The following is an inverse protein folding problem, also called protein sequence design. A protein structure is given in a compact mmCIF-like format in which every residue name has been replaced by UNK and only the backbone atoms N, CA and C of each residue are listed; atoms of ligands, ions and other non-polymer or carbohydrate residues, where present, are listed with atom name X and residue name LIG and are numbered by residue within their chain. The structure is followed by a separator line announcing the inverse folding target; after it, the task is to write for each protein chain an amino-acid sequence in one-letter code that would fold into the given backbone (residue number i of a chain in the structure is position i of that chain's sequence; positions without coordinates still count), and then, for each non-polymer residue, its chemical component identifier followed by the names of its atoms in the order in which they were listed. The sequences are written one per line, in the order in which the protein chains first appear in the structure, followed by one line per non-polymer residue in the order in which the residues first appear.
data_IF_015070232433
#
_entry.id   IF_015070232433
#
_cell.length_a   1.000
_cell.length_b   1.000
_cell.length_c   1.000
_cell.angle_alpha   90.00
_cell.angle_beta   90.00
_cell.angle_gamma   90.00
#
_symmetry.space_group_name_H-M   'P 1'
#
loop_
_entity.id
_entity.type
_entity.pdbx_description
1 polymer ?
#
# COMPACT_ATOMS: atom_id res chain seq x y z
N UNK A 1 -23.09 20.35 -16.25
CA UNK A 1 -22.36 18.56 -16.60
C UNK A 1 -24.05 17.63 -16.74
N UNK A 2 -23.88 17.34 -18.11
CA UNK A 2 -24.96 16.71 -18.62
C UNK A 2 -24.55 15.15 -18.09
N UNK A 3 -25.45 14.56 -17.54
CA UNK A 3 -25.94 13.10 -16.86
C UNK A 3 -25.49 12.25 -18.26
N UNK A 4 -24.47 11.80 -18.56
CA UNK A 4 -24.31 10.36 -19.17
C UNK A 4 -25.33 9.27 -18.49
N UNK A 5 -26.10 8.61 -19.82
CA UNK A 5 -26.25 7.32 -19.24
C UNK A 5 -25.68 6.37 -18.12
N UNK A 6 -25.96 5.56 -17.25
CA UNK A 6 -24.96 5.07 -16.07
C UNK A 6 -24.49 3.77 -16.84
N UNK A 7 -24.78 3.66 -17.84
CA UNK A 7 -24.21 2.12 -18.58
C UNK A 7 -23.01 2.82 -19.92
N UNK A 8 -22.71 4.11 -20.13
CA UNK A 8 -22.13 4.44 -21.15
C UNK A 8 -20.99 5.23 -20.98
N UNK A 9 -19.78 4.98 -21.56
CA UNK A 9 -18.96 5.97 -21.29
C UNK A 9 -18.84 7.11 -22.44
N UNK A 10 -18.06 8.44 -22.69
CA UNK A 10 -18.19 9.15 -23.53
C UNK A 10 -16.53 8.67 -24.39
N UNK A 11 -15.94 9.12 -25.23
CA UNK A 11 -14.84 8.67 -25.88
C UNK A 11 -13.66 9.26 -24.54
N UNK A 12 -14.28 10.23 -24.08
CA UNK A 12 -12.79 10.73 -23.07
C UNK A 12 -12.93 9.86 -22.22
N UNK A 13 -13.61 9.62 -21.52
CA UNK A 13 -13.97 8.72 -19.80
C UNK A 13 -13.49 7.53 -20.66
N UNK A 14 -13.58 6.86 -21.88
CA UNK A 14 -13.14 5.76 -21.67
C UNK A 14 -11.68 5.19 -22.20
N UNK A 15 -11.00 6.68 -22.82
CA UNK A 15 -9.47 6.63 -23.43
C UNK A 15 -9.10 7.27 -21.66
N UNK A 16 -9.53 7.98 -20.76
CA UNK A 16 -8.78 7.80 -20.06
C UNK A 16 -9.01 6.45 -18.61
N UNK A 17 -9.92 5.69 -19.06
CA UNK A 17 -9.58 4.40 -18.49
C UNK A 17 -8.72 3.59 -18.93
N UNK A 18 -8.91 3.43 -19.73
CA UNK A 18 -8.39 2.65 -20.94
C UNK A 18 -6.69 3.00 -21.21
N UNK A 19 -6.23 4.46 -21.11
CA UNK A 19 -4.96 4.81 -20.59
C UNK A 19 -4.16 4.76 -22.43
N UNK A 20 -5.62 5.24 -23.74
CA UNK A 20 -5.55 4.61 -24.50
C UNK A 20 -5.62 6.15 -25.98
N UNK A 21 -4.83 6.14 -26.78
CA UNK A 21 -5.24 6.96 -28.00
C UNK A 21 -6.52 7.04 -28.28
N UNK A 22 -7.15 7.99 -28.92
CA UNK A 22 -8.69 8.28 -29.25
C UNK A 22 -8.33 6.81 -30.84
N UNK A 23 -7.36 6.89 -31.21
CA UNK A 23 -6.92 5.96 -32.87
C UNK A 23 -7.04 4.29 -32.23
N UNK A 24 -6.59 4.47 -30.96
CA UNK A 24 -6.19 3.18 -30.55
C UNK A 24 -7.81 2.43 -29.83
N UNK A 25 -8.23 3.41 -29.26
CA UNK A 25 -9.56 3.56 -29.04
C UNK A 25 -10.93 2.74 -30.07
N UNK A 26 -10.67 3.49 -31.30
CA UNK A 26 -11.60 2.64 -32.36
C UNK A 26 -10.79 1.68 -33.07
N UNK A 27 -9.57 1.25 -33.35
CA UNK A 27 -9.03 0.08 -33.23
C UNK A 27 -10.15 -1.21 -32.69
N UNK A 28 -10.34 -1.04 -31.56
CA UNK A 28 -10.79 -1.71 -30.42
C UNK A 28 -12.52 -2.07 -30.72
N UNK A 29 -12.82 -1.07 -31.39
CA UNK A 29 -14.14 -1.15 -31.86
C UNK A 29 -14.47 -1.80 -33.12
N UNK A 30 -13.33 -1.40 -33.78
CA UNK A 30 -13.66 -1.94 -35.31
C UNK A 30 -13.46 -3.20 -35.01
N UNK A 31 -12.44 -3.96 -34.37
CA UNK A 31 -12.24 -5.57 -34.17
C UNK A 31 -13.24 -5.98 -33.36
N UNK A 32 -14.47 -5.89 -32.95
CA UNK A 32 -15.27 -5.68 -32.26
C UNK A 32 -15.17 -6.14 -30.69
N UNK A 33 -14.39 -5.72 -30.02
CA UNK A 33 -13.90 -5.56 -28.21
C UNK A 33 -14.64 -4.89 -27.48
N UNK A 34 -14.57 -3.60 -28.25
CA UNK A 34 -15.82 -2.52 -27.14
C UNK A 34 -16.64 -2.36 -28.40
N UNK A 35 -18.08 -2.64 -27.97
CA UNK A 35 -19.08 -1.99 -28.89
C UNK A 35 -19.32 -0.68 -28.01
N UNK A 36 -19.84 0.27 -29.29
CA UNK A 36 -20.39 1.56 -29.16
C UNK A 36 -21.34 2.18 -29.79
N UNK A 37 -22.29 2.89 -29.09
CA UNK A 37 -23.78 3.18 -30.05
C UNK A 37 -23.89 4.96 -29.97
N UNK A 38 -24.69 5.44 -30.98
CA UNK A 38 -24.86 6.56 -30.98
C UNK A 38 -26.59 6.26 -30.53
N UNK A 39 -26.76 7.41 -29.71
CA UNK A 39 -28.13 7.84 -29.28
C UNK A 39 -28.83 8.47 -30.07
N UNK A 40 -30.31 8.26 -30.03
CA UNK A 40 -31.24 9.10 -31.01
C UNK A 40 -30.87 10.43 -30.88
N UNK A 41 -30.29 11.11 -31.82
CA UNK A 41 -30.25 12.72 -31.65
C UNK A 41 -29.14 13.18 -31.55
N UNK A 42 -27.83 12.56 -31.29
CA UNK A 42 -26.82 12.78 -31.42
C UNK A 42 -25.75 12.16 -32.43
N UNK A 43 -24.54 12.62 -32.82
CA UNK A 43 -23.76 12.42 -33.63
C UNK A 43 -22.12 11.50 -33.01
N UNK A 44 -22.19 11.65 -31.78
CA UNK A 44 -20.89 11.48 -31.45
C UNK A 44 -21.24 9.63 -30.76
N UNK A 45 -20.94 8.81 -31.00
CA UNK A 45 -20.70 7.53 -30.20
C UNK A 45 -20.43 7.88 -28.57
N UNK A 46 -21.20 6.78 -28.02
CA UNK A 46 -20.91 6.39 -26.88
C UNK A 46 -20.28 5.03 -26.20
N UNK A 47 -19.50 4.20 -25.24
CA UNK A 47 -19.19 2.69 -25.79
C UNK A 47 -19.98 2.27 -23.89
N UNK A 48 -19.87 1.16 -24.65
CA UNK A 48 -20.72 0.39 -23.21
C UNK A 48 -19.57 0.21 -22.28
N UNK A 49 -20.16 0.43 -20.95
CA UNK A 49 -19.18 0.98 -19.71
C UNK A 49 -18.81 -0.92 -19.32
N UNK A 50 -19.32 -1.73 -19.50
CA UNK A 50 -19.16 -3.18 -19.64
C UNK A 50 -18.10 -3.72 -20.13
N UNK A 51 -17.72 -3.41 -21.39
CA UNK A 51 -16.74 -3.56 -22.36
C UNK A 51 -15.39 -2.95 -22.14
N UNK A 52 -15.92 -1.65 -21.67
CA UNK A 52 -14.76 -0.83 -21.93
C UNK A 52 -13.78 -1.66 -20.05
N UNK A 53 -14.25 -1.31 -19.12
CA UNK A 53 -14.35 -2.01 -17.90
C UNK A 53 -13.56 -3.34 -18.05
N UNK A 54 -14.06 -4.90 -18.67
CA UNK A 54 -13.56 -5.41 -18.97
C UNK A 54 -12.61 -5.41 -19.69
N UNK A 55 -12.20 -4.88 -20.92
CA UNK A 55 -10.80 -4.89 -21.66
C UNK A 55 -9.97 -4.25 -20.49
N UNK A 56 -10.39 -3.17 -19.84
CA UNK A 56 -9.43 -2.71 -18.46
C UNK A 56 -8.94 -4.00 -17.59
N UNK A 57 -9.43 -4.43 -17.20
CA UNK A 57 -9.37 -5.81 -16.52
C UNK A 57 -8.60 -6.67 -17.20
N UNK A 58 -8.96 -7.06 -18.70
CA UNK A 58 -8.08 -8.04 -19.45
C UNK A 58 -6.46 -7.16 -19.52
N UNK A 59 -6.49 -5.94 -20.01
CA UNK A 59 -5.08 -5.38 -20.49
C UNK A 59 -4.44 -5.26 -18.92
N UNK A 60 -4.50 -5.16 -17.91
CA UNK A 60 -4.55 -5.32 -16.14
C UNK A 60 -3.72 -6.86 -15.99
N UNK A 61 -4.77 -7.74 -16.28
CA UNK A 61 -4.93 -9.24 -16.30
C UNK A 61 -3.12 -9.54 -16.82
N UNK A 62 -2.99 -8.98 -18.31
CA UNK A 62 -2.32 -9.24 -18.90
C UNK A 62 -1.03 -8.47 -18.80
N UNK A 63 -1.45 -7.40 -18.35
CA UNK A 63 0.44 -6.94 -17.98
C UNK A 63 0.36 -7.38 -16.62
N UNK A 64 -0.06 -8.13 -15.91
CA UNK A 64 0.50 -8.72 -14.93
C UNK A 64 0.96 -10.09 -15.19
N UNK A 65 0.79 -11.22 -16.37
CA UNK A 65 1.06 -12.31 -16.82
C UNK A 65 2.55 -11.94 -17.85
N UNK A 66 2.28 -11.32 -18.47
CA UNK A 66 3.57 -10.62 -18.69
C UNK A 66 4.56 -10.57 -18.20
N UNK A 67 4.24 -9.66 -16.91
CA UNK A 67 5.90 -9.64 -15.99
C UNK A 67 6.31 -10.85 -15.04
N UNK A 68 5.43 -11.77 -15.19
CA UNK A 68 5.54 -13.22 -14.27
C UNK A 68 6.11 -13.88 -15.35
N UNK A 69 5.93 -13.75 -16.68
CA UNK A 69 7.17 -15.03 -17.78
C UNK A 69 8.44 -14.82 -17.55
N UNK A 70 8.79 -13.39 -17.71
CA UNK A 70 10.46 -13.20 -17.86
C UNK A 70 11.12 -12.75 -16.57
N UNK A 71 10.61 -13.40 -15.21
CA UNK A 71 11.50 -12.61 -14.35
C UNK A 71 11.19 -13.87 -13.18
N UNK A 72 11.96 -15.12 -12.49
CA UNK A 72 12.23 -15.20 -11.85
C UNK A 72 10.71 -14.82 -10.60
N UNK A 73 10.48 -16.22 -10.24
CA UNK A 73 9.21 -15.94 -9.16
C UNK A 73 9.76 -15.27 -7.83
N UNK A 74 9.29 -14.51 -7.69
CA UNK A 74 10.55 -13.55 -6.19
C UNK A 74 8.98 -13.64 -5.21
N UNK A 75 9.24 -13.48 -3.95
CA UNK A 75 8.24 -13.99 -2.74
C UNK A 75 8.65 -12.86 -2.08
N UNK A 76 7.68 -12.34 -1.92
CA UNK A 76 7.32 -10.42 -0.53
C UNK A 76 7.08 -11.80 0.43
N UNK A 77 8.00 -11.40 1.55
CA UNK A 77 8.07 -12.49 2.94
C UNK A 77 7.65 -11.18 4.22
N UNK A 78 7.93 -11.70 5.41
CA UNK A 78 7.86 -10.94 6.24
C UNK A 78 9.49 -11.34 7.45
N UNK A 79 10.63 -10.55 7.81
CA UNK A 79 11.85 -10.70 8.02
C UNK A 79 11.38 -11.59 8.98
N UNK A 80 12.51 -12.68 9.38
CA UNK A 80 12.78 -12.79 10.24
C UNK A 80 14.59 -12.38 11.19
N UNK A 81 14.38 -12.69 12.45
CA UNK A 81 15.79 -12.32 13.07
C UNK A 81 16.91 -12.25 12.40
N UNK A 82 17.02 -13.80 11.74
CA UNK A 82 18.38 -14.43 11.05
C UNK A 82 18.16 -13.71 9.80
N UNK A 83 17.28 -12.89 9.34
CA UNK A 83 17.76 -12.00 7.71
C UNK A 83 18.35 -10.49 7.88
N UNK A 84 18.31 -10.37 9.59
CA UNK A 84 18.70 -8.82 9.55
C UNK A 84 20.39 -8.34 9.25
N UNK A 85 21.25 -9.29 9.32
CA UNK A 85 22.48 -9.61 8.89
C UNK A 85 22.18 -9.01 7.39
N UNK A 86 21.72 -9.86 6.66
CA UNK A 86 21.64 -9.24 4.91
C UNK A 86 20.95 -8.49 4.86
N UNK A 87 19.91 -8.12 5.40
CA UNK A 87 18.72 -6.75 5.54
C UNK A 87 19.35 -5.52 5.59
N UNK A 88 20.10 -5.65 6.33
CA UNK A 88 21.45 -4.16 7.01
C UNK A 88 22.04 -3.95 5.72
N UNK A 89 22.75 -4.95 5.57
CA UNK A 89 23.84 -4.86 4.71
C UNK A 89 23.38 -4.44 3.42
N UNK A 90 22.24 -5.06 2.80
CA UNK A 90 21.28 -4.36 1.66
C UNK A 90 20.72 -2.57 1.56
N UNK A 91 20.50 -2.39 3.08
CA UNK A 91 19.85 -1.09 3.39
C UNK A 91 21.50 -0.21 3.00
N UNK A 92 22.57 -0.64 3.42
CA UNK A 92 24.21 -0.49 3.48
C UNK A 92 24.08 0.39 1.79
N UNK A 93 24.15 -0.57 1.05
CA UNK A 93 24.11 -0.71 -0.81
C UNK A 93 22.89 -0.20 -0.99
N UNK A 94 21.81 0.27 -0.58
CA UNK A 94 21.23 1.32 -1.11
C UNK A 94 20.54 2.55 -0.62
N UNK A 95 21.29 2.72 0.52
CA UNK A 95 21.35 4.16 1.34
C UNK A 95 22.96 4.71 1.41
N UNK A 96 23.49 4.25 1.38
CA UNK A 96 25.34 4.97 1.75
C UNK A 96 25.77 4.64 3.10
N UNK A 97 25.14 3.29 3.57
CA UNK A 97 25.96 3.14 4.95
C UNK A 97 25.82 4.02 6.54
N UNK A 98 25.84 5.82 5.90
CA UNK A 98 26.10 6.60 6.96
C UNK A 98 25.05 6.69 8.00
N UNK A 99 23.76 6.13 7.61
CA UNK A 99 23.04 6.31 8.53
C UNK A 99 22.24 4.61 8.78
N UNK A 100 22.76 3.44 8.47
CA UNK A 100 21.92 2.30 8.58
C UNK A 100 22.02 2.11 9.77
N UNK A 101 20.81 1.56 10.28
CA UNK A 101 20.18 1.15 11.79
C UNK A 101 21.01 -0.27 11.63
N UNK A 102 21.59 -0.57 13.00
CA UNK A 102 22.85 -1.39 13.16
C UNK A 102 21.90 -3.13 13.18
N UNK A 103 22.28 -4.42 12.94
CA UNK A 103 21.78 -5.51 13.19
C UNK A 103 21.03 -5.71 14.30
N UNK A 104 21.73 -4.98 15.21
CA UNK A 104 21.28 -5.68 16.93
C UNK A 104 20.21 -4.69 17.46
N UNK A 105 19.89 -3.48 16.82
CA UNK A 105 18.71 -2.86 17.07
C UNK A 105 17.54 -3.41 16.33
N UNK A 106 18.08 -3.78 15.03
CA UNK A 106 16.99 -3.97 14.29
C UNK A 106 16.27 -5.08 14.58
N UNK A 107 17.37 -6.44 15.14
CA UNK A 107 16.83 -7.44 16.49
C UNK A 107 15.64 -7.32 17.28
N UNK A 108 16.14 -6.01 18.39
CA UNK A 108 15.75 -5.56 18.94
C UNK A 108 13.53 -5.03 18.64
N UNK A 109 13.95 -4.53 17.38
CA UNK A 109 12.53 -3.66 17.00
C UNK A 109 11.57 -5.00 16.64
N UNK A 110 12.67 -5.77 16.08
CA UNK A 110 11.41 -7.53 15.33
C UNK A 110 10.95 -8.06 16.51
N UNK A 111 12.10 -7.92 17.54
CA UNK A 111 10.97 -8.76 19.01
C UNK A 111 10.04 -8.26 19.38
N UNK A 112 10.27 -6.68 19.38
CA UNK A 112 9.23 -5.81 19.98
C UNK A 112 8.13 -5.61 18.91
N UNK A 113 8.08 -5.94 17.61
CA UNK A 113 6.61 -5.82 16.46
C UNK A 113 7.52 -6.95 15.31
N UNK A 114 7.31 -8.44 14.72
CA UNK A 114 7.69 -8.76 13.72
C UNK A 114 7.32 -8.43 12.72
N UNK A 115 6.11 -7.56 12.57
CA UNK A 115 5.42 -7.01 11.33
C UNK A 115 5.87 -5.54 11.03
N UNK A 116 6.92 -5.09 11.10
CA UNK A 116 7.41 -3.59 10.71
C UNK A 116 8.67 -4.03 9.26
N UNK A 117 8.97 -5.23 9.36
CA UNK A 117 10.20 -5.19 8.15
C UNK A 117 9.52 -6.91 6.86
N UNK A 118 9.93 -6.48 6.17
CA UNK A 118 9.38 -7.24 4.78
C UNK A 118 10.07 -7.63 3.80
N UNK A 119 10.81 -8.17 3.02
CA UNK A 119 11.87 -8.98 2.51
C UNK A 119 11.31 -9.45 1.15
N UNK A 120 11.74 -9.01 -0.25
CA UNK A 120 11.68 -9.47 -1.27
C UNK A 120 12.44 -10.13 -1.96
N UNK A 121 12.51 -11.50 -1.74
CA UNK A 121 13.46 -12.76 -2.26
C UNK A 121 13.56 -13.53 -3.05
N UNK A 122 14.28 -13.91 -4.47
CA UNK A 122 14.46 -14.34 -5.58
C UNK A 122 15.59 -15.16 -5.25
N UNK A 123 14.37 -16.92 -5.48
CA UNK A 123 15.32 -17.72 -5.49
C UNK A 123 16.35 -18.15 -4.18
N UNK A 124 15.59 -17.55 -3.40
CA UNK A 124 16.16 -17.48 -1.57
C UNK A 124 17.56 -16.12 -1.35
N UNK A 125 17.41 -15.40 -2.47
CA UNK A 125 18.35 -14.26 -2.56
C UNK A 125 17.93 -12.76 -2.27
N UNK A 126 18.22 -12.67 -1.12
CA UNK A 126 17.55 -10.93 -0.74
C UNK A 126 17.59 -9.67 -1.99
N UNK A 127 16.24 -9.48 -2.77
CA UNK A 127 16.80 -8.72 -3.96
C UNK A 127 16.25 -7.11 -3.29
N UNK A 128 15.38 -7.41 -2.26
CA UNK A 128 14.39 -6.17 -1.71
C UNK A 128 13.96 -5.83 -0.58
N UNK A 129 13.66 -4.78 0.25
CA UNK A 129 13.25 -4.46 1.22
C UNK A 129 12.36 -3.61 1.05
N UNK A 130 11.34 -3.84 2.52
CA UNK A 130 10.23 -2.86 2.69
C UNK A 130 10.38 -2.85 4.27
N UNK A 131 10.04 -1.16 5.11
CA UNK A 131 10.01 -1.10 6.16
C UNK A 131 8.87 -0.29 6.84
N UNK A 132 7.75 -0.92 7.16
CA UNK A 132 6.65 -0.12 7.66
C UNK A 132 6.59 -0.20 9.26
N UNK A 133 6.84 1.51 9.64
CA UNK A 133 7.11 1.07 11.45
C UNK A 133 6.04 1.71 12.18
N UNK A 134 5.35 1.63 13.26
CA UNK A 134 4.11 2.43 13.83
C UNK A 134 4.80 2.86 14.66
N UNK A 135 5.01 4.00 14.73
CA UNK A 135 5.64 5.16 15.82
C UNK A 135 4.13 5.82 16.14
N UNK A 136 4.83 6.35 17.28
CA UNK A 136 3.92 7.94 17.95
C UNK A 136 4.03 8.92 16.89
N UNK A 137 2.97 10.27 16.99
CA UNK A 137 2.98 10.99 15.98
C UNK A 137 4.02 11.87 16.16
N UNK A 138 4.48 12.15 17.44
CA UNK A 138 5.83 12.93 18.13
C UNK A 138 6.87 12.62 17.42
N UNK A 139 7.14 11.06 17.11
CA UNK A 139 8.24 10.48 16.88
C UNK A 139 8.50 10.86 15.24
N UNK A 140 7.53 10.47 14.66
CA UNK A 140 7.16 10.71 13.27
C UNK A 140 7.93 12.26 12.76
N UNK A 141 7.45 13.39 13.92
CA UNK A 141 7.39 14.26 13.57
C UNK A 141 8.77 14.96 14.03
N UNK A 142 9.45 14.47 14.41
CA UNK A 142 10.89 14.61 15.36
C UNK A 142 11.88 13.98 13.86
N UNK A 143 11.16 12.97 13.86
CA UNK A 143 12.06 12.49 11.99
C UNK A 143 11.83 12.91 10.75
N UNK A 144 10.54 13.70 10.81
CA UNK A 144 10.35 14.66 9.59
C UNK A 144 11.27 16.14 9.55
N UNK A 145 11.34 16.26 11.11
CA UNK A 145 12.01 17.85 11.10
C UNK A 145 13.66 17.65 11.42
N UNK A 146 14.20 16.57 11.37
CA UNK A 146 15.91 16.30 11.33
C UNK A 146 16.33 16.11 12.91
N UNK A 147 15.05 16.29 13.96
CA UNK A 147 15.35 16.45 15.42
C UNK A 147 15.86 14.72 15.68
N UNK A 148 15.60 14.20 15.27
CA UNK A 148 15.81 12.55 15.58
C UNK A 148 16.48 11.77 14.10
N UNK A 149 16.90 11.03 13.91
CA UNK A 149 17.36 10.29 13.02
C UNK A 149 16.53 8.74 13.31
N UNK A 150 16.33 7.88 11.95
CA UNK A 150 16.12 6.49 12.22
C UNK A 150 16.46 5.86 12.50
N UNK A 151 18.32 5.80 13.21
CA UNK A 151 19.03 5.23 13.34
C UNK A 151 19.21 5.33 15.13
N UNK A 152 18.63 6.67 15.43
CA UNK A 152 18.47 6.62 16.79
C UNK A 152 17.15 5.93 17.50
N UNK A 153 16.22 5.59 17.17
CA UNK A 153 14.54 5.08 17.68
C UNK A 153 15.29 4.03 17.90
N UNK A 154 14.99 3.83 19.19
CA UNK A 154 15.19 2.61 20.59
C UNK A 154 13.46 1.49 20.35
N UNK A 155 13.69 0.28 20.65
CA UNK A 155 12.86 -0.60 21.11
C UNK A 155 11.66 -0.16 21.27
N UNK A 156 12.28 0.89 22.12
CA UNK A 156 10.36 1.67 23.12
C UNK A 156 9.45 2.45 22.55
N UNK A 157 10.65 3.13 21.30
CA UNK A 157 10.05 3.78 20.36
C UNK A 157 8.73 3.23 18.95
N UNK A 158 9.13 1.60 19.29
CA UNK A 158 8.32 0.81 17.98
C UNK A 158 7.25 0.32 18.94
N UNK A 159 6.06 0.98 18.19
CA UNK A 159 4.73 0.63 18.95
C UNK A 159 4.71 -1.59 18.08
N UNK A 160 3.62 -1.79 18.67
CA UNK A 160 2.94 -2.94 18.08
C UNK A 160 2.03 -2.67 17.64
N UNK A 161 1.55 -3.00 16.26
CA UNK A 161 0.17 -3.53 15.61
C UNK A 161 -1.20 -4.08 16.44
N UNK A 162 -1.82 -3.88 17.30
CA UNK A 162 -2.47 -4.18 18.47
C UNK A 162 -3.74 -3.61 17.96
N UNK A 163 -4.81 -4.91 18.04
CA UNK A 163 -5.72 -4.19 17.62
C UNK A 163 -6.89 -3.53 18.63
N UNK A 164 -7.58 -2.41 18.24
CA UNK A 164 -7.77 -1.19 18.58
C UNK A 164 -7.03 0.15 19.17
N UNK A 165 -5.99 -0.17 18.81
CA UNK A 165 -5.19 0.53 19.50
C UNK A 165 -4.34 1.54 18.30
N UNK A 166 -4.81 3.21 17.92
CA UNK A 166 -4.67 3.69 16.74
C UNK A 166 -3.19 3.52 16.96
N UNK A 167 -2.31 3.61 15.27
CA UNK A 167 -0.93 3.46 15.48
C UNK A 167 -0.50 4.82 13.86
N UNK A 168 0.22 5.16 14.00
CA UNK A 168 1.16 6.32 12.42
C UNK A 168 1.87 5.25 12.47
N UNK A 169 1.80 5.12 10.96
CA UNK A 169 2.75 4.35 10.04
C UNK A 169 4.12 4.85 9.41
N UNK A 170 5.50 5.01 9.75
CA UNK A 170 6.46 5.31 9.33
C UNK A 170 6.78 4.42 8.16
N UNK A 171 6.75 5.07 6.79
CA UNK A 171 7.50 4.16 5.64
C UNK A 171 8.74 4.27 5.81
N UNK A 172 9.55 3.94 6.65
CA UNK A 172 10.90 4.31 6.69
C UNK A 172 12.22 3.64 5.31
N UNK A 173 11.60 2.78 4.86
CA UNK A 173 12.61 2.41 3.73
C UNK A 173 11.98 1.25 2.93
N UNK A 174 12.03 1.95 1.67
CA UNK A 174 11.80 0.86 0.27
C UNK A 174 13.17 0.84 -0.40
N UNK A 175 13.48 -0.80 -0.93
CA UNK A 175 14.83 -0.10 -1.75
C UNK A 175 14.83 -1.70 -2.79
N UNK A 176 15.48 -1.72 -3.51
CA UNK A 176 15.85 -2.94 -4.86
C UNK A 176 17.15 -2.84 -4.77
N UNK A 177 17.72 -4.18 -4.69
CA UNK A 177 19.00 -4.04 -4.69
C UNK A 177 20.03 -3.55 -5.46
N UNK A 178 21.41 -2.79 -5.82
CA UNK A 178 21.45 -1.90 -6.89
C UNK A 178 22.29 -3.37 -8.05
N UNK A 179 22.37 -2.82 -9.22
CA UNK A 179 23.02 -3.71 -10.14
C UNK A 179 22.37 -4.58 -11.03
N UNK A 180 21.00 -4.38 -10.72
CA UNK A 180 19.62 -4.45 -11.35
C UNK A 180 19.39 -3.52 -12.63
N UNK A 181 18.75 -3.86 -13.73
CA UNK A 181 18.49 -3.24 -14.89
C UNK A 181 17.21 -2.52 -14.43
N UNK A 182 17.09 -1.05 -15.20
CA UNK A 182 16.16 -0.29 -14.89
C UNK A 182 14.69 -0.32 -14.86
N UNK A 183 14.62 -2.17 -15.61
CA UNK A 183 13.00 -2.89 -15.85
C UNK A 183 12.65 -3.95 -14.64
N UNK A 184 13.89 -4.85 -14.11
CA UNK A 184 14.08 -5.11 -12.97
C UNK A 184 13.50 -4.87 -11.96
N UNK A 185 14.40 -3.82 -11.42
CA UNK A 185 14.12 -2.69 -10.34
C UNK A 185 12.62 -2.49 -10.68
N UNK A 186 11.76 -1.87 -11.37
CA UNK A 186 10.67 -1.52 -11.67
C UNK A 186 9.31 -2.66 -11.15
N UNK A 187 9.68 -3.97 -12.05
CA UNK A 187 8.85 -5.10 -11.64
C UNK A 187 9.46 -5.71 -10.12
N UNK A 188 10.57 -4.93 -9.01
CA UNK A 188 10.52 -5.59 -8.13
C UNK A 188 10.01 -4.76 -6.71
N UNK A 189 10.41 -3.32 -7.70
CA UNK A 189 9.64 -2.30 -6.91
C UNK A 189 8.19 -2.25 -6.55
N UNK A 190 7.55 -2.51 -7.81
CA UNK A 190 6.22 -3.07 -7.90
C UNK A 190 5.55 -4.09 -7.09
N UNK A 191 6.60 -5.13 -7.21
CA UNK A 191 6.04 -6.26 -6.19
C UNK A 191 5.79 -5.94 -4.93
N UNK A 192 7.43 -4.76 -4.07
CA UNK A 192 7.20 -4.31 -3.09
C UNK A 192 5.76 -3.46 -2.64
N UNK A 193 5.54 -2.65 -3.32
CA UNK A 193 4.49 -1.79 -2.93
C UNK A 193 3.24 -2.98 -2.93
N UNK A 194 2.77 -4.05 -4.05
CA UNK A 194 1.79 -4.86 -3.65
C UNK A 194 1.80 -5.55 -2.90
N UNK A 195 3.50 -5.65 -1.85
CA UNK A 195 3.17 -6.24 -0.54
C UNK A 195 2.84 -5.56 0.73
N UNK A 196 3.31 -4.44 0.41
CA UNK A 196 2.29 -3.26 0.99
C UNK A 196 1.26 -3.09 1.15
N UNK A 197 0.95 -3.06 0.10
CA UNK A 197 -0.93 -3.06 0.01
C UNK A 197 -1.59 -4.38 1.01
N UNK A 198 -0.86 -5.37 0.76
CA UNK A 198 -1.22 -6.71 0.99
C UNK A 198 -1.09 -6.56 2.96
N UNK A 199 0.06 -5.79 3.14
CA UNK A 199 0.25 -5.72 4.67
C UNK A 199 -1.10 -4.94 5.43
N UNK A 200 -0.95 -3.95 4.41
CA UNK A 200 -1.91 -2.67 5.09
C UNK A 200 -3.80 -3.49 5.22
N UNK A 201 -3.91 -4.06 4.09
CA UNK A 201 -5.33 -4.72 4.07
C UNK A 201 -5.24 -5.77 5.39
N UNK A 202 -4.15 -6.39 5.41
CA UNK A 202 -4.03 -7.47 6.46
C UNK A 202 -4.45 -7.10 8.04
N UNK A 203 -3.84 -5.56 8.28
CA UNK A 203 -4.25 -4.69 9.43
C UNK A 203 -5.40 -4.50 9.62
N UNK A 204 -6.18 -4.32 8.28
CA UNK A 204 -7.32 -3.68 8.78
C UNK A 204 -8.53 -4.94 8.99
N UNK A 205 -7.89 -6.12 8.33
CA UNK A 205 -8.27 -7.71 8.76
C UNK A 205 -7.95 -7.97 10.32
N UNK A 206 -7.31 -7.40 11.01
CA UNK A 206 -7.01 -7.37 12.32
C UNK A 206 -7.54 -6.73 13.24
N UNK A 207 -8.50 -5.71 12.85
CA UNK A 207 -8.97 -4.59 13.65
C UNK A 207 -7.57 -3.45 14.17
N UNK A 208 -7.00 -3.14 13.44
CA UNK A 208 -5.75 -2.43 13.72
C UNK A 208 -6.11 -1.08 13.01
N UNK A 209 -6.31 0.09 13.83
CA UNK A 209 -6.29 1.50 13.56
C UNK A 209 -5.36 2.18 12.99
N UNK A 210 -5.27 2.68 11.57
CA UNK A 210 -3.90 3.54 10.98
C UNK A 210 -5.17 4.49 11.03
N UNK A 211 -4.15 5.59 11.07
CA UNK A 211 -4.36 7.08 11.10
C UNK A 211 -3.90 8.02 9.98
N UNK A 212 -2.93 7.28 9.75
CA UNK A 212 -1.76 8.21 8.31
C UNK A 212 -1.26 7.11 8.36
N UNK A 213 -0.09 7.22 7.02
CA UNK A 213 1.26 6.59 6.38
C UNK A 213 1.96 7.96 6.14
N UNK A 214 2.93 7.96 6.57
CA UNK A 214 3.88 9.15 6.59
C UNK A 214 4.91 8.53 5.95
N UNK A 215 6.09 8.92 5.22
CA UNK A 215 7.69 8.93 4.80
C UNK A 215 7.90 10.09 4.05
N UNK A 216 9.27 10.09 4.28
CA UNK A 216 10.16 11.30 3.17
C UNK A 216 11.07 10.51 2.10
N UNK A 217 11.20 11.13 1.16
CA UNK A 217 12.20 11.26 0.16
C UNK A 217 13.42 12.22 -0.16
N UNK A 218 14.20 12.03 -0.21
CA UNK A 218 15.15 12.90 -1.42
C UNK A 218 15.48 11.90 -2.55
N UNK A 219 15.36 11.08 -3.05
CA UNK A 219 15.88 10.54 -4.28
C UNK A 219 15.15 10.90 -4.93
N UNK A 220 15.04 11.57 -6.30
CA UNK A 220 13.94 11.56 -7.42
C UNK A 220 13.35 10.34 -7.84
N UNK A 221 13.39 8.92 -7.32
CA UNK A 221 13.19 7.56 -7.88
C UNK A 221 12.07 7.50 -6.97
N UNK A 222 12.36 7.55 -5.24
CA UNK A 222 11.28 7.61 -4.24
C UNK A 222 10.18 8.61 -4.08
N UNK A 223 10.36 10.34 -4.19
CA UNK A 223 9.77 11.12 -4.80
C UNK A 223 8.72 10.80 -6.20
N UNK A 224 9.10 9.99 -7.48
CA UNK A 224 8.67 10.07 -8.10
C UNK A 224 7.19 8.49 -7.89
N UNK A 225 7.88 7.53 -7.06
CA UNK A 225 7.42 6.19 -6.22
C UNK A 225 6.12 6.83 -5.58
N UNK A 226 6.55 8.05 -4.40
CA UNK A 226 5.44 8.22 -3.29
C UNK A 226 4.03 9.24 -4.29
N UNK A 227 4.50 10.05 -5.41
CA UNK A 227 3.62 10.54 -5.91
C UNK A 227 2.47 9.52 -6.67
N UNK A 228 3.32 8.29 -7.33
CA UNK A 228 2.86 7.40 -8.35
C UNK A 228 1.62 6.68 -7.50
N UNK A 229 2.09 6.28 -6.18
CA UNK A 229 0.81 5.31 -5.18
C UNK A 229 -0.25 5.98 -4.77
N UNK A 230 0.05 7.39 -5.08
CA UNK A 230 -0.65 8.50 -4.50
C UNK A 230 -0.97 9.38 -3.56
N UNK A 231 0.37 9.17 -2.58
CA UNK A 231 0.82 10.30 -1.34
C UNK A 231 0.53 11.74 -1.74
N UNK A 232 0.07 12.64 -0.63
CA UNK A 232 -0.17 13.67 -0.93
C UNK A 232 1.28 14.21 -0.53
N UNK A 233 1.96 15.15 -1.37
CA UNK A 233 3.21 16.07 -0.91
C UNK A 233 2.82 16.74 -0.02
N UNK A 234 3.64 17.32 1.11
CA UNK A 234 3.20 18.24 2.36
C UNK A 234 4.22 19.06 2.12
N UNK A 235 4.42 20.66 2.57
CA UNK A 235 5.44 21.28 2.91
C UNK A 235 6.61 20.36 3.14
N UNK A 236 8.06 20.36 2.74
CA UNK A 236 9.28 19.99 3.43
C UNK A 236 9.08 20.32 4.90
N UNK A 237 9.65 19.41 5.70
CA UNK A 237 9.77 20.15 7.48
C UNK A 237 11.42 20.20 7.64
N UNK A 238 12.11 19.87 6.56
CA UNK A 238 13.54 19.77 6.43
C UNK A 238 14.12 20.10 5.06
N UNK A 239 15.40 21.18 4.99
CA UNK A 239 16.16 21.33 3.91
C UNK A 239 16.56 19.98 3.05
N UNK A 240 16.31 20.17 1.92
CA UNK A 240 16.69 18.81 0.79
C UNK A 240 15.78 17.40 0.50
N UNK A 241 14.52 17.64 1.69
CA UNK A 241 13.78 16.10 2.05
C UNK A 241 12.41 16.71 1.09
N UNK A 242 11.78 15.62 1.05
CA UNK A 242 10.54 15.93 0.96
C UNK A 242 9.00 15.23 1.54
N UNK A 243 7.98 15.55 2.41
CA UNK A 243 7.39 15.10 3.25
C UNK A 243 6.35 14.25 2.45
N UNK A 244 5.60 13.22 2.34
CA UNK A 244 4.35 12.76 1.69
C UNK A 244 3.41 12.22 2.93
N UNK A 245 2.08 11.99 2.89
CA UNK A 245 1.26 11.32 3.40
C UNK A 245 0.02 11.08 2.86
N UNK A 246 -0.32 9.46 3.08
CA UNK A 246 -1.71 9.21 3.52
C UNK A 246 -2.56 9.52 4.71
N UNK A 247 -3.22 10.47 4.52
CA UNK A 247 -4.82 10.41 6.00
C UNK A 247 -5.55 9.58 5.39
N UNK A 248 -5.60 8.33 6.45
CA UNK A 248 -6.32 7.31 6.06
C UNK A 248 -7.86 7.94 5.66
N UNK A 249 -8.60 7.88 6.69
CA UNK A 249 -9.87 8.80 6.49
C UNK A 249 -9.91 9.31 5.27
N UNK A 250 -9.39 10.52 5.07
CA UNK A 250 -9.67 11.27 4.10
C UNK A 250 -9.58 11.17 2.57
N UNK A 251 -8.43 9.95 2.58
CA UNK A 251 -7.90 8.94 1.62
C UNK A 251 -9.09 8.57 0.67
N UNK A 252 -9.30 8.62 -1.04
CA UNK A 252 -9.51 7.83 -1.78
C UNK A 252 -8.99 6.73 -2.25
N UNK A 253 -7.88 6.78 -2.06
CA UNK A 253 -7.02 5.64 -3.05
C UNK A 253 -8.19 3.89 -2.54
N UNK A 254 -7.69 3.33 -3.84
CA UNK A 254 -8.89 2.08 -4.28
C UNK A 254 -8.30 0.91 -2.65
N UNK A 255 -7.02 0.42 -2.40
CA UNK A 255 -6.51 0.02 -1.54
C UNK A 255 -6.84 0.51 0.44
N UNK A 256 -6.84 1.44 -0.26
CA UNK A 256 -7.21 2.29 1.18
C UNK A 256 -8.45 1.93 1.64
N UNK A 257 -9.03 2.39 0.46
CA UNK A 257 -10.84 1.80 1.00
C UNK A 257 -10.88 0.34 1.13
N UNK A 258 -9.97 -0.33 0.69
CA UNK A 258 -10.26 -1.81 0.87
C UNK A 258 -9.74 -2.47 2.23
N UNK A 259 -8.82 -1.27 2.81
CA UNK A 259 -8.73 -1.29 4.03
C UNK A 259 -9.33 -0.84 5.30
N UNK A 260 -10.00 0.35 4.88
CA UNK A 260 -11.61 0.67 5.54
C UNK A 260 -12.58 -0.32 5.48
N UNK A 261 -13.31 -0.93 4.61
CA UNK A 261 -13.83 -1.75 4.68
C UNK A 261 -13.23 -3.21 5.53
N UNK A 262 -11.93 -3.98 5.10
CA UNK A 262 -12.02 -4.80 6.34
C UNK A 262 -11.56 -4.49 7.27
N UNK A 263 -11.40 -3.37 7.91
CA UNK A 263 -11.16 -2.72 9.64
C UNK A 263 -12.92 -2.55 9.76
N UNK A 264 -13.62 -2.09 9.20
CA UNK A 264 -15.22 -1.96 9.23
C UNK A 264 -16.00 -3.83 9.58
N UNK A 265 -15.87 -4.76 8.87
CA UNK A 265 -16.09 -5.80 8.61
C UNK A 265 -15.60 -6.51 10.09
N UNK A 266 -14.13 -6.38 10.49
CA UNK A 266 -13.56 -6.80 11.92
C UNK A 266 -14.93 -5.85 12.98
N UNK A 267 -14.74 -4.93 13.02
CA UNK A 267 -15.78 -3.74 13.87
C UNK A 267 -17.25 -4.55 13.99
N UNK A 268 -17.23 -4.81 13.43
CA UNK A 268 -19.06 -5.30 12.78
C UNK A 268 -18.96 -6.65 13.91
N UNK A 269 -17.79 -7.62 13.22
CA UNK A 269 -18.04 -9.14 14.09
C UNK A 269 -17.39 -8.93 15.61
N UNK A 270 -16.50 -8.14 15.92
CA UNK A 270 -16.40 -7.76 17.41
C UNK A 270 -17.68 -7.24 17.73
N UNK A 271 -18.19 -6.82 17.79
CA UNK A 271 -19.22 -5.75 18.25
C UNK A 271 -20.51 -6.71 19.16
N UNK A 272 -21.06 -7.18 17.78
CA UNK A 272 -21.60 -8.50 18.26
C UNK A 272 -21.52 -9.42 19.66
N UNK A 273 -20.29 -10.33 19.35
CA UNK A 273 -19.96 -10.93 20.77
C UNK A 273 -19.88 -10.37 22.38
N UNK A 274 -19.70 -8.84 22.01
CA UNK A 274 -19.72 -8.20 23.08
C UNK A 274 -20.78 -7.55 23.88
N UNK A 275 -22.02 -8.04 23.04
CA UNK A 275 -23.58 -7.76 23.44
C UNK A 275 -23.72 -9.03 23.71
N UNK A 276 -24.23 -10.14 23.37
CA UNK A 276 -24.13 -11.31 23.50
C UNK A 276 -24.26 -11.81 24.98
N UNK A 277 -22.84 -11.54 24.89
CA UNK A 277 -21.95 -12.26 26.32
C UNK A 277 -22.50 -11.50 27.59
N UNK A 278 -22.78 -9.89 27.68
CA UNK A 278 -23.35 -9.06 28.70
C UNK A 278 -24.47 -9.40 29.12
N UNK A 279 -25.54 -10.05 28.17
CA UNK A 279 -27.04 -10.89 28.46
C UNK A 279 -27.39 -12.05 28.73
N UNK A 280 -26.08 -12.48 28.47
CA UNK A 280 -25.97 -14.33 29.14
C UNK A 280 -25.36 -13.95 30.90
N UNK A 281 -24.39 -13.05 31.39
CA UNK A 281 -24.32 -12.82 32.77
C UNK A 281 -25.35 -11.88 33.35
N UNK A 282 -26.08 -11.40 32.40
CA UNK A 282 -27.26 -10.61 33.83
C UNK A 282 -28.40 -11.84 33.56
N UNK A 283 -28.94 -12.38 33.50
CA UNK A 283 -29.53 -13.97 32.94
C UNK A 283 -29.34 -14.80 34.41
N UNK A 284 -27.71 -14.82 34.21
CA UNK A 284 -27.28 -16.06 35.20
C UNK A 284 -27.36 -15.26 36.82
N UNK A 285 -27.18 -14.21 36.71
CA UNK A 285 -26.98 -13.43 38.24
C UNK A 285 -28.29 -13.27 38.55
N UNK A 286 -29.74 -12.86 37.76
CA UNK A 286 -31.15 -13.33 38.53
C UNK A 286 -31.51 -14.66 39.19
N UNK A 287 -31.00 -16.30 38.56
CA UNK A 287 -31.22 -17.34 38.89
C UNK A 287 -30.84 -17.90 40.52
N UNK A 288 -29.60 -16.66 40.25
CA UNK A 288 -29.09 -16.93 41.99
C UNK A 288 -29.34 -15.99 43.23
N UNK A 289 -30.52 -15.69 42.75
CA UNK A 289 -31.43 -14.50 43.81
C UNK A 289 -32.57 -15.08 44.10
N UNK A 290 -33.00 -16.27 43.91
CA UNK A 290 -34.32 -16.81 43.84
C UNK A 290 -33.93 -17.78 44.46
#
# INVERSE_FOLDING_TARGET
MRKTDKNYYTAREAQEILGMSYSALRNQVNAGTIKDSIPPGRRQAVYIKKDVDQLRKEMDAWLVSRNVEKTPSSQFVKATIEDMPEAVALAGEVFGGLNTISVEKRVEWLKKNPDIDYLLKQEGLLIGYLSLVPLRSKTIEDLLTLKRFAKDLTSGDILAYESNIPVDIYGMAIGVKPGFSRSEKRVYGERLILGAMNVLLDLGNRGIPVRRIVAHSFTPEGIRLMRHIGFTETPPKAPGLRDFVIDIESSGIKFIEGYKENFREWQEKNSSDTQESSSTEATTRRRKKS
#
